data_IF_394984301926
#
_entry.id   IF_394984301926
#
_cell.length_a   1.000
_cell.length_b   1.000
_cell.length_c   1.000
_cell.angle_alpha   90.00
_cell.angle_beta   90.00
_cell.angle_gamma   90.00
#
_symmetry.space_group_name_H-M   'P 1'
#
loop_
_entity.id
_entity.type
_entity.pdbx_description
1 polymer ?
#
# COMPACT_ATOMS: atom_id res chain seq x y z
N UNK A 1 -28.02 25.12 -5.52
CA UNK A 1 -27.11 24.77 -5.37
C UNK A 1 -26.50 23.49 -4.87
N UNK A 2 -27.03 22.46 -5.49
CA UNK A 2 -26.04 21.22 -4.72
C UNK A 2 -24.67 21.45 -4.33
N UNK A 3 -24.02 21.42 -3.18
CA UNK A 3 -22.91 21.22 -2.86
C UNK A 3 -22.58 19.35 -3.55
N UNK A 4 -21.89 19.69 -4.43
CA UNK A 4 -20.43 18.86 -4.29
C UNK A 4 -20.01 18.49 -3.48
N UNK A 5 -20.03 17.95 -2.40
CA UNK A 5 -19.43 17.04 -1.57
C UNK A 5 -18.17 16.27 -2.31
N UNK A 6 -17.39 16.62 -2.47
CA UNK A 6 -16.41 15.92 -2.94
C UNK A 6 -15.64 15.14 -2.04
N UNK A 7 -15.81 14.00 -2.74
CA UNK A 7 -15.92 12.08 -1.44
C UNK A 7 -14.69 12.33 -2.07
N UNK A 8 -13.88 12.50 -0.83
CA UNK A 8 -11.94 12.60 -0.43
C UNK A 8 -11.48 11.22 -0.76
N UNK A 9 -11.03 10.90 -1.19
CA UNK A 9 -10.41 9.75 -1.96
C UNK A 9 -9.30 9.36 -1.27
N UNK A 10 -8.92 8.23 -0.67
CA UNK A 10 -7.86 7.60 -0.18
C UNK A 10 -7.14 6.84 -0.78
N UNK A 11 -5.88 7.11 -1.53
CA UNK A 11 -4.99 6.25 -2.06
C UNK A 11 -3.94 5.90 -1.39
N UNK A 12 -3.84 4.48 -1.56
CA UNK A 12 -2.99 3.70 -0.71
C UNK A 12 -1.44 3.39 -1.44
N UNK A 13 -0.36 3.87 -0.79
CA UNK A 13 1.16 3.32 -0.95
C UNK A 13 1.47 2.01 -0.17
N UNK A 14 2.10 1.13 -0.98
CA UNK A 14 3.28 0.56 -0.31
C UNK A 14 4.79 1.21 0.53
N UNK A 15 5.20 0.98 1.47
CA UNK A 15 6.48 1.06 2.21
C UNK A 15 7.82 1.59 1.27
N UNK A 16 7.51 1.23 0.04
CA UNK A 16 9.17 1.01 -0.84
C UNK A 16 8.96 2.22 -1.01
N UNK A 17 10.87 2.54 -0.72
CA UNK A 17 11.53 4.12 -0.60
C UNK A 17 10.82 5.04 -1.67
N UNK A 18 9.50 6.29 -0.85
CA UNK A 18 8.18 6.64 -1.42
C UNK A 18 8.68 7.16 -2.55
N UNK A 19 8.38 7.21 -4.12
CA UNK A 19 9.08 7.85 -4.89
C UNK A 19 8.21 9.23 -4.81
N UNK A 20 7.03 9.51 -4.30
CA UNK A 20 6.10 10.51 -3.61
C UNK A 20 5.83 10.53 -2.65
N UNK A 21 5.93 11.68 -1.34
CA UNK A 21 5.96 11.64 -0.05
C UNK A 21 4.20 12.07 0.34
N UNK A 22 3.39 11.16 1.21
CA UNK A 22 1.97 11.92 1.54
C UNK A 22 1.76 13.53 1.29
N UNK A 23 2.44 14.82 1.77
CA UNK A 23 2.26 15.67 1.62
C UNK A 23 3.18 16.12 0.55
N UNK A 24 3.63 15.66 -0.26
CA UNK A 24 4.05 16.31 -2.08
C UNK A 24 2.83 17.57 -2.63
N UNK A 25 3.54 18.50 -3.03
CA UNK A 25 2.85 20.24 -3.08
C UNK A 25 2.26 19.44 -4.85
N UNK A 26 3.23 18.57 -5.67
CA UNK A 26 3.10 18.54 -7.41
C UNK A 26 1.81 17.39 -7.37
N UNK A 27 2.17 16.41 -6.59
CA UNK A 27 0.94 15.49 -6.28
C UNK A 27 -0.47 15.63 -6.09
N UNK A 28 -0.55 16.64 -4.72
CA UNK A 28 -1.49 17.45 -4.63
C UNK A 28 -2.17 18.61 -5.23
N UNK A 29 -1.68 19.13 -6.31
CA UNK A 29 -2.06 20.04 -6.93
C UNK A 29 -2.93 19.38 -8.21
N UNK A 30 -1.65 18.31 -8.79
CA UNK A 30 -2.53 17.60 -10.20
C UNK A 30 -3.75 17.21 -9.96
N UNK A 31 -4.30 16.57 -8.61
CA UNK A 31 -5.57 16.19 -8.58
C UNK A 31 -6.49 17.24 -8.11
N UNK A 32 -6.01 18.33 -7.70
CA UNK A 32 -6.98 19.24 -7.15
C UNK A 32 -7.22 19.87 -8.36
N UNK A 33 -6.58 20.28 -9.48
CA UNK A 33 -6.80 20.66 -10.76
C UNK A 33 -7.76 19.85 -11.12
N UNK A 34 -7.60 18.44 -11.55
CA UNK A 34 -8.79 17.71 -12.12
C UNK A 34 -9.98 17.81 -10.77
N UNK A 35 -10.24 18.65 -9.82
CA UNK A 35 -11.51 18.65 -8.98
C UNK A 35 -11.55 17.36 -7.66
N UNK A 36 -10.52 16.59 -7.86
CA UNK A 36 -10.37 15.53 -6.82
C UNK A 36 -10.02 16.02 -5.65
N UNK A 37 -10.05 15.68 -4.37
CA UNK A 37 -9.39 15.65 -3.33
C UNK A 37 -9.11 14.18 -2.87
N UNK A 38 -7.65 14.36 -2.84
CA UNK A 38 -7.46 13.19 -2.81
C UNK A 38 -5.68 13.07 -1.67
N UNK A 39 -5.91 11.47 -0.80
CA UNK A 39 -4.83 11.97 0.08
C UNK A 39 -3.97 10.26 0.23
N UNK A 40 -2.54 10.66 -0.13
CA UNK A 40 -2.17 9.45 -0.16
C UNK A 40 -2.12 8.88 1.50
N UNK A 41 -1.74 8.08 1.27
CA UNK A 41 -1.33 7.10 2.70
C UNK A 41 -0.57 6.12 2.71
N UNK A 42 0.72 5.85 3.16
CA UNK A 42 1.24 4.98 3.21
C UNK A 42 0.66 3.58 4.31
N UNK A 43 1.72 2.69 3.80
CA UNK A 43 0.97 1.22 4.33
C UNK A 43 2.03 1.20 5.91
N UNK A 44 1.60 0.58 6.84
CA UNK A 44 2.32 0.16 7.95
C UNK A 44 3.25 -0.84 7.35
N UNK A 45 4.58 -0.48 7.88
CA UNK A 45 5.92 -1.31 7.50
C UNK A 45 5.39 -2.73 7.97
N UNK A 46 5.99 -3.73 7.10
CA UNK A 46 6.14 -5.11 7.32
C UNK A 46 4.45 -6.40 6.93
N UNK A 47 3.32 -5.21 6.64
CA UNK A 47 2.49 -5.84 6.36
C UNK A 47 1.86 -6.15 4.84
N UNK A 48 2.56 -7.15 4.44
CA UNK A 48 2.11 -7.36 2.66
C UNK A 48 0.49 -7.46 2.69
N UNK A 49 0.12 -8.19 3.45
CA UNK A 49 -1.19 -8.52 3.19
C UNK A 49 -2.27 -7.12 3.07
N UNK A 50 -2.36 -6.56 3.83
CA UNK A 50 -2.77 -4.38 4.25
C UNK A 50 -2.46 -3.98 2.12
N UNK A 51 -2.08 -4.59 1.25
CA UNK A 51 -2.35 -4.19 -0.01
C UNK A 51 -3.22 -5.32 -1.06
N UNK A 52 -4.29 -4.37 -1.45
CA UNK A 52 -5.56 -4.90 -1.93
C UNK A 52 -4.80 -5.52 -3.38
N UNK A 53 -4.17 -4.96 -4.23
CA UNK A 53 -3.21 -5.06 -4.96
C UNK A 53 -2.23 -6.80 -5.21
N UNK A 54 -1.76 -6.76 -3.82
CA UNK A 54 -1.16 -7.75 -3.27
C UNK A 54 -2.22 -9.33 -3.62
N UNK A 55 -3.33 -9.03 -2.60
CA UNK A 55 -4.17 -9.91 -2.49
C UNK A 55 -4.65 -10.45 -3.64
N UNK A 56 -4.97 -9.52 -4.70
CA UNK A 56 -5.92 -9.80 -5.78
C UNK A 56 -5.25 -9.49 -7.08
N UNK A 57 -5.06 -9.00 -7.59
CA UNK A 57 -4.48 -8.10 -8.80
C UNK A 57 -3.38 -8.93 -9.49
N UNK A 58 -2.16 -8.65 -8.40
CA UNK A 58 -0.83 -8.94 -9.14
C UNK A 58 -0.65 -10.59 -9.06
N UNK A 59 -1.53 -11.42 -8.11
CA UNK A 59 -1.72 -13.14 -8.01
C UNK A 59 -2.55 -13.51 -9.50
N UNK A 60 -3.21 -12.30 -9.81
CA UNK A 60 -3.46 -13.44 -11.31
C UNK A 60 -2.63 -12.70 -12.19
N UNK A 61 -1.80 -11.68 -11.80
CA UNK A 61 -0.75 -11.62 -13.44
C UNK A 61 0.12 -12.06 -13.10
N UNK A 62 0.80 -12.78 -11.99
CA UNK A 62 2.31 -13.58 -11.58
C UNK A 62 1.24 -15.05 -12.31
N UNK A 63 -0.17 -15.31 -11.87
CA UNK A 63 -0.22 -16.86 -12.52
C UNK A 63 -0.25 -16.48 -13.92
N UNK A 64 -0.29 -15.93 -14.80
CA UNK A 64 -0.16 -15.68 -16.48
C UNK A 64 1.26 -15.40 -16.67
N UNK A 65 1.90 -15.06 -16.01
CA UNK A 65 3.06 -14.78 -16.16
C UNK A 65 4.34 -16.43 -16.03
N UNK A 66 3.37 -17.27 -15.41
CA UNK A 66 4.21 -18.44 -14.72
C UNK A 66 3.54 -19.24 -16.22
N UNK A 67 2.30 -19.42 -16.38
CA UNK A 67 1.95 -19.82 -17.75
C UNK A 67 2.52 -19.79 -18.90
N UNK A 68 2.78 -18.57 -19.42
CA UNK A 68 2.92 -17.87 -20.72
C UNK A 68 4.31 -17.44 -20.81
N UNK A 69 5.36 -17.71 -19.52
CA UNK A 69 6.54 -17.71 -19.94
C UNK A 69 7.14 -16.78 -20.76
N UNK A 70 6.61 -14.65 -20.22
CA UNK A 70 7.03 -14.08 -21.29
C UNK A 70 8.12 -13.67 -21.00
N UNK A 71 9.07 -13.49 -22.73
CA UNK A 71 9.88 -13.42 -22.65
C UNK A 71 10.76 -12.26 -23.33
N UNK A 72 9.75 -11.14 -23.41
CA UNK A 72 9.74 -9.86 -23.75
C UNK A 72 8.86 -8.89 -23.14
N UNK A 73 9.03 -7.42 -22.94
CA UNK A 73 8.69 -6.92 -22.39
C UNK A 73 6.84 -6.47 -22.61
N UNK A 74 7.47 -6.63 -24.09
CA UNK A 74 5.78 -6.66 -25.25
C UNK A 74 4.43 -7.45 -24.54
N UNK A 75 5.57 -8.79 -24.42
CA UNK A 75 4.49 -9.83 -24.20
C UNK A 75 3.98 -9.83 -22.44
N UNK A 76 4.28 -9.10 -21.50
CA UNK A 76 4.43 -8.69 -20.07
C UNK A 76 3.29 -7.63 -20.62
N UNK A 77 3.56 -6.44 -21.38
CA UNK A 77 2.64 -5.40 -21.06
C UNK A 77 0.91 -6.22 -22.02
N UNK A 78 1.09 -6.95 -22.60
CA UNK A 78 -0.38 -7.48 -23.58
C UNK A 78 -0.73 -8.55 -22.41
N UNK A 79 0.07 -8.81 -22.01
CA UNK A 79 -0.67 -9.98 -21.12
C UNK A 79 -1.01 -9.47 -19.72
N UNK A 80 -1.09 -8.37 -19.09
CA UNK A 80 -1.60 -7.56 -18.16
C UNK A 80 -2.54 -7.01 -18.87
N UNK A 81 -2.32 -6.42 -19.88
CA UNK A 81 -3.66 -5.43 -20.44
C UNK A 81 -4.88 -6.36 -20.68
N UNK A 82 -4.64 -7.64 -21.25
CA UNK A 82 -5.75 -8.68 -21.36
C UNK A 82 -6.13 -9.61 -19.69
N UNK A 83 -5.39 -9.55 -18.82
CA UNK A 83 -5.21 -9.72 -17.47
C UNK A 83 -6.79 -8.73 -16.88
N UNK A 84 -6.16 -7.46 -17.19
CA UNK A 84 -7.36 -6.20 -16.61
C UNK A 84 -8.34 -6.85 -17.85
N UNK A 85 -8.27 -6.42 -18.70
CA UNK A 85 -9.70 -6.89 -19.41
C UNK A 85 -10.62 -7.74 -18.84
N UNK A 86 -10.05 -8.75 -17.91
CA UNK A 86 -10.98 -10.04 -17.55
C UNK A 86 -11.30 -10.32 -15.83
N UNK A 87 -10.63 -8.66 -15.45
CA UNK A 87 -11.16 -8.57 -14.27
C UNK A 87 -12.63 -8.06 -14.06
N UNK A 88 -13.20 -8.89 -13.44
CA UNK A 88 -14.33 -8.77 -13.15
C UNK A 88 -14.44 -8.22 -11.95
N UNK A 89 -15.23 -7.00 -11.47
CA UNK A 89 -15.46 -5.95 -10.24
C UNK A 89 -16.09 -6.31 -8.95
N UNK A 90 -16.90 -7.43 -9.36
CA UNK A 90 -17.05 -8.29 -8.20
C UNK A 90 -15.68 -9.17 -7.29
N UNK A 91 -15.06 -9.53 -8.31
CA UNK A 91 -13.88 -10.31 -7.92
C UNK A 91 -12.85 -8.89 -6.89
N UNK A 92 -12.42 -7.94 -7.64
CA UNK A 92 -12.05 -7.17 -6.41
C UNK A 92 -12.83 -6.52 -5.09
N UNK A 93 -13.95 -6.51 -5.62
CA UNK A 93 -14.96 -6.29 -3.80
C UNK A 93 -14.98 -7.38 -2.94
N UNK A 94 -14.20 -8.63 -3.45
CA UNK A 94 -14.21 -9.57 -2.82
C UNK A 94 -12.78 -10.03 -1.88
N UNK A 95 -11.77 -9.04 -2.91
CA UNK A 95 -10.49 -8.38 -2.38
C UNK A 95 -10.47 -7.64 -1.26
N UNK A 96 -11.48 -6.44 -1.65
CA UNK A 96 -11.37 -5.29 -0.67
C UNK A 96 -12.02 -6.09 1.09
N UNK A 97 -13.12 -6.67 0.89
CA UNK A 97 -13.63 -7.55 1.99
C UNK A 97 -12.75 -8.04 2.63
N UNK A 98 -12.03 -8.95 1.66
CA UNK A 98 -10.86 -9.53 2.30
C UNK A 98 -9.64 -8.53 3.35
N UNK A 99 -9.61 -7.69 2.45
CA UNK A 99 -8.58 -6.61 3.29
C UNK A 99 -9.34 -5.82 5.00
N UNK A 100 -10.78 -5.20 4.77
CA UNK A 100 -11.38 -5.32 5.58
C UNK A 100 -10.91 -6.19 6.75
N UNK A 101 -11.64 -7.81 6.26
CA UNK A 101 -11.17 -9.00 7.41
C UNK A 101 -9.67 -8.91 7.66
N UNK A 102 -8.97 -8.68 7.17
CA UNK A 102 -7.36 -8.12 7.43
C UNK A 102 -7.34 -7.53 8.50
N UNK A 103 -7.70 -6.05 8.46
CA UNK A 103 -7.46 -4.47 9.08
C UNK A 103 -8.45 -5.40 10.56
N UNK A 104 -9.13 -5.72 10.71
CA UNK A 104 -9.76 -6.10 11.74
C UNK A 104 -8.99 -7.53 12.17
N UNK A 105 -8.17 -8.48 12.24
CA UNK A 105 -7.40 -9.19 12.52
C UNK A 105 -6.03 -8.29 13.36
N UNK A 106 -6.17 -7.72 12.39
CA UNK A 106 -4.00 -7.22 12.74
C UNK A 106 -4.84 -6.14 14.33
N UNK A 107 -5.93 -5.54 13.99
CA UNK A 107 -7.53 -4.98 15.22
C UNK A 107 -6.69 -5.58 16.28
N UNK A 108 -7.26 -6.80 16.36
CA UNK A 108 -7.41 -7.97 17.22
C UNK A 108 -6.05 -8.48 18.08
N UNK A 109 -5.17 -8.22 17.42
CA UNK A 109 -4.01 -8.88 17.51
C UNK A 109 -2.65 -7.64 18.19
N UNK A 110 -3.19 -6.43 18.11
CA UNK A 110 -2.43 -5.21 18.30
C UNK A 110 -1.77 -5.23 17.69
N UNK A 111 -1.73 -5.13 16.06
CA UNK A 111 -0.66 -4.89 15.08
C UNK A 111 0.17 -6.24 14.43
N UNK A 112 -0.08 -7.41 15.40
CA UNK A 112 0.82 -8.01 15.32
C UNK A 112 0.09 -9.33 13.46
N UNK A 113 1.33 -10.26 13.21
CA UNK A 113 1.21 -10.34 12.27
C UNK A 113 0.23 -12.56 12.51
N UNK A 114 0.16 -13.06 13.63
CA UNK A 114 0.09 -14.08 13.65
C UNK A 114 -1.72 -14.21 13.74
N UNK A 115 -2.14 -14.11 12.71
CA UNK A 115 -3.71 -14.31 12.27
C UNK A 115 -3.98 -15.09 11.56
N UNK A 116 -5.10 -15.73 11.73
CA UNK A 116 -5.91 -16.27 10.72
C UNK A 116 -6.92 -15.87 9.45
N UNK A 117 -6.96 -15.22 8.49
CA UNK A 117 -8.29 -15.19 7.88
C UNK A 117 -9.10 -15.69 8.16
N UNK A 118 -10.42 -14.96 8.43
CA UNK A 118 -11.86 -15.43 8.28
C UNK A 118 -12.23 -15.71 7.07
N UNK A 119 -12.79 -17.21 6.31
CA UNK A 119 -13.05 -17.91 5.69
C UNK A 119 -15.07 -16.73 5.18
N UNK A 120 -15.13 -16.09 5.16
CA UNK A 120 -16.55 -15.35 5.01
C UNK A 120 -17.24 -15.91 3.72
N UNK A 121 -16.74 -17.27 3.01
CA UNK A 121 -17.96 -17.78 2.03
C UNK A 121 -18.54 -16.91 1.27
N UNK A 122 -17.50 -15.80 0.95
CA UNK A 122 -18.02 -14.35 -0.77
C UNK A 122 -18.30 -14.83 -1.39
N UNK A 123 -18.70 -15.94 -1.81
CA UNK A 123 -19.11 -16.55 -3.34
C UNK A 123 -20.24 -17.07 -3.29
N UNK A 124 -20.51 -17.71 -2.03
CA UNK A 124 -22.27 -18.54 -1.36
C UNK A 124 -22.83 -17.27 -0.92
N UNK A 125 -22.15 -16.11 -0.22
CA UNK A 125 -23.04 -14.67 0.27
C UNK A 125 -23.44 -13.78 -1.32
N UNK A 126 -22.47 -13.99 -2.48
CA UNK A 126 -22.74 -13.52 -3.61
C UNK A 126 -24.22 -14.11 -4.23
N UNK A 127 -23.80 -15.66 -4.41
CA UNK A 127 -25.26 -16.51 -4.93
C UNK A 127 -26.21 -16.07 -4.58
N UNK A 128 -26.53 -15.61 -3.04
CA UNK A 128 -27.45 -15.21 -2.49
C UNK A 128 -27.73 -14.01 -2.38
N UNK A 129 -27.09 -12.90 -2.54
CA UNK A 129 -27.47 -11.13 -2.70
C UNK A 129 -27.22 -11.15 -1.13
N UNK A 130 -26.49 -11.75 -0.37
CA UNK A 130 -26.37 -11.07 1.16
C UNK A 130 -24.97 -10.60 1.14
N UNK A 131 -23.84 -10.53 -0.01
CA UNK A 131 -22.57 -10.22 0.46
C UNK A 131 -22.67 -9.23 0.93
N UNK A 132 -22.44 -8.64 2.00
CA UNK A 132 -22.06 -7.11 2.70
C UNK A 132 -21.19 -6.30 1.80
N UNK A 133 -21.53 -4.69 0.91
CA UNK A 133 -20.73 -4.09 0.51
C UNK A 133 -19.24 -3.75 1.55
N UNK A 134 -19.23 -3.81 3.09
CA UNK A 134 -18.82 -3.56 3.88
C UNK A 134 -18.66 -4.27 5.43
N UNK A 135 -17.46 -4.68 5.86
CA UNK A 135 -17.68 -5.66 6.64
C UNK A 135 -17.25 -4.17 8.38
N UNK A 136 -18.51 -4.49 9.07
CA UNK A 136 -18.68 -3.79 10.08
C UNK A 136 -17.56 -3.98 11.36
N UNK A 137 -16.86 -2.77 11.67
CA UNK A 137 -15.92 -2.85 13.00
C UNK A 137 -17.06 -3.05 14.08
N UNK A 138 -16.89 -4.09 15.18
CA UNK A 138 -17.41 -4.84 16.31
C UNK A 138 -17.32 -3.65 17.57
N UNK A 139 -18.24 -3.26 18.06
CA UNK A 139 -18.23 -1.99 19.26
C UNK A 139 -17.41 -2.54 20.30
N UNK A 140 -16.48 -3.09 20.75
CA UNK A 140 -15.99 -3.51 21.30
C UNK A 140 -14.59 -3.89 20.78
N UNK A 141 -14.11 -2.86 20.05
CA UNK A 141 -12.80 -2.95 19.02
C UNK A 141 -12.61 -1.17 19.25
N UNK A 142 -12.72 -0.46 19.89
CA UNK A 142 -12.80 1.13 20.14
C UNK A 142 -11.41 1.25 20.63
N UNK A 143 -11.41 0.67 22.36
CA UNK A 143 -10.07 0.73 22.97
C UNK A 143 -8.35 0.09 22.08
N UNK A 144 -8.71 -0.97 21.54
CA UNK A 144 -7.83 -1.82 21.00
C UNK A 144 -7.76 -0.64 19.47
N UNK A 145 -8.43 0.17 19.15
CA UNK A 145 -7.93 0.71 17.70
C UNK A 145 -7.56 2.03 18.15
N UNK A 146 -7.73 2.59 19.17
CA UNK A 146 -7.80 3.62 19.67
C UNK A 146 -5.71 3.31 20.45
N UNK A 147 -5.45 2.32 21.26
CA UNK A 147 -4.17 1.66 21.47
C UNK A 147 -3.00 1.87 20.20
N UNK A 148 -3.62 0.91 19.16
CA UNK A 148 -2.95 0.81 17.70
C UNK A 148 -2.90 2.11 17.15
N UNK A 149 -3.96 2.83 16.41
CA UNK A 149 -3.85 3.99 16.27
C UNK A 149 -2.79 4.68 17.07
N UNK A 150 -2.55 5.11 18.18
CA UNK A 150 -1.56 5.74 18.40
C UNK A 150 0.00 5.46 17.91
N UNK A 151 -0.02 3.98 18.44
CA UNK A 151 1.33 3.54 17.92
C UNK A 151 1.54 3.31 16.74
N UNK A 152 0.57 3.74 15.35
CA UNK A 152 0.79 3.61 14.28
C UNK A 152 1.12 5.08 14.08
N UNK A 153 0.68 5.94 14.45
CA UNK A 153 1.03 7.27 14.37
C UNK A 153 2.37 7.80 14.51
N UNK A 154 2.93 7.20 16.04
CA UNK A 154 3.72 7.68 16.57
C UNK A 154 5.25 7.00 15.32
N UNK A 155 4.88 5.66 15.08
CA UNK A 155 5.92 4.76 13.93
C UNK A 155 5.93 5.84 12.84
N UNK A 156 4.71 6.59 12.58
CA UNK A 156 4.54 7.06 10.78
C UNK A 156 5.88 8.36 10.93
N UNK A 157 5.93 9.12 12.16
CA UNK A 157 5.71 10.22 12.73
C UNK A 157 8.12 10.04 12.40
N UNK A 158 8.02 8.81 13.45
CA UNK A 158 9.47 8.45 13.02
C UNK A 158 10.63 8.21 12.06
N UNK A 159 9.08 7.31 10.93
CA UNK A 159 9.92 7.17 9.64
C UNK A 159 9.66 8.40 8.87
N UNK A 160 8.84 9.48 9.21
CA UNK A 160 9.07 10.65 8.56
C UNK A 160 10.38 11.21 8.60
N UNK A 161 10.81 11.27 10.02
CA UNK A 161 11.82 12.07 10.74
C UNK A 161 13.26 11.22 10.36
N UNK A 162 12.88 10.13 10.12
CA UNK A 162 13.99 9.20 9.63
C UNK A 162 14.61 9.83 8.08
N UNK A 163 13.63 9.43 7.46
CA UNK A 163 13.54 9.98 5.65
C UNK A 163 14.39 11.51 5.50
N UNK A 164 13.94 12.27 6.48
CA UNK A 164 14.66 13.92 6.66
C UNK A 164 15.66 14.01 7.06
N UNK A 165 16.16 13.22 7.96
CA UNK A 165 17.73 13.04 8.61
C UNK A 165 18.49 11.95 7.04
N UNK A 166 17.66 11.30 6.59
CA UNK A 166 18.69 10.81 5.24
C UNK A 166 19.21 12.02 4.46
N UNK A 167 18.10 12.69 3.69
CA UNK A 167 18.07 13.95 3.00
C UNK A 167 19.13 14.85 3.56
N UNK A 168 19.60 15.11 4.42
CA UNK A 168 20.38 15.86 5.27
C UNK A 168 21.76 15.15 5.17
N UNK A 169 22.27 13.86 5.54
CA UNK A 169 22.84 13.59 5.43
C UNK A 169 24.24 13.17 4.12
N UNK A 170 23.57 13.64 3.01
CA UNK A 170 24.12 14.11 1.92
C UNK A 170 24.91 15.45 1.47
N UNK A 171 26.40 15.38 1.94
CA UNK A 171 27.60 16.21 1.94
C UNK A 171 28.79 15.68 2.98
N UNK A 172 29.34 14.20 2.53
CA UNK A 172 30.52 14.44 2.80
C UNK A 172 31.40 14.10 1.87
N UNK A 173 31.70 16.02 1.04
CA UNK A 173 32.62 16.43 -0.07
C UNK A 173 33.74 16.37 0.90
N UNK A 174 34.86 15.13 0.60
CA UNK A 174 35.88 15.86 0.39
C UNK A 174 37.01 15.61 1.66
N UNK A 175 37.25 14.71 1.84
CA UNK A 175 38.53 14.05 2.57
C UNK A 175 39.56 13.18 1.32
N UNK A 176 40.25 13.80 0.40
CA UNK A 176 41.10 13.49 -0.43
C UNK A 176 41.98 12.31 -0.19
N UNK A 177 42.11 11.60 -1.34
CA UNK A 177 43.34 10.08 -1.38
C UNK A 177 44.67 11.36 -1.65
N UNK A 178 45.14 11.53 -0.57
CA UNK A 178 46.59 12.27 -0.65
C UNK A 178 47.37 11.79 0.65
N UNK A 179 47.62 10.28 0.59
CA UNK A 179 48.50 9.81 1.73
C UNK A 179 49.24 8.11 1.45
N UNK A 180 49.61 7.96 -0.38
CA UNK A 180 49.73 6.63 -0.58
C UNK A 180 51.08 6.68 -1.43
N UNK A 181 51.80 8.01 -1.91
CA UNK A 181 52.84 7.71 -2.72
C UNK A 181 54.26 8.33 -2.18
N UNK A 182 54.23 8.18 -1.10
CA UNK A 182 55.85 8.53 -0.46
C UNK A 182 56.82 8.12 0.32
N UNK A 183 56.41 6.60 0.24
CA UNK A 183 57.19 5.41 1.15
C UNK A 183 58.29 4.61 -0.11
N UNK A 184 57.92 4.54 -1.62
CA UNK A 184 58.79 3.73 -2.11
C UNK A 184 59.67 4.86 -3.03
N UNK A 185 60.98 5.23 -2.38
CA UNK A 185 61.94 6.21 -3.23
C UNK A 185 62.93 6.26 -1.74
N UNK A 186 63.61 4.92 -1.47
CA UNK A 186 65.16 4.85 -1.11
C UNK A 186 65.45 3.36 -1.12
#
# INVERSE_FOLDING_TARGET
MASHQSKSVIVQQDNAKPYVLPNDADFREAYLSDGWDMVLKCQPANLPDLNVLDLGFFRVIQTLQQIHRAKSIDVVIAATLKAWAKVDPATLNRNFLTLQCYLLQVIKQSGGNGYKIPHMTKSSLTSRGLLPETIMCPVDMDEMWAELAAEVSDALEIASLCTFLEEICVDDDGIDDAAEDALLGN
#
